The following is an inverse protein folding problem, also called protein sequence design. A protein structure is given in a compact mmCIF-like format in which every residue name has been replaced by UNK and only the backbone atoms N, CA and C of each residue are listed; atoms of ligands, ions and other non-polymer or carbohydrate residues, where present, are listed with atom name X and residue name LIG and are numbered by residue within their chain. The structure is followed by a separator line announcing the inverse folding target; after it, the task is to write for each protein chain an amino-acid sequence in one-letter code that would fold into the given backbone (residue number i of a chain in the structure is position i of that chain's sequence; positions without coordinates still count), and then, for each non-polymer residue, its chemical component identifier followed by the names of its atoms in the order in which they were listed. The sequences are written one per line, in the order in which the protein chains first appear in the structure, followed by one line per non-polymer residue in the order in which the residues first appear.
data_IF_666222639340
#
_entry.id   IF_666222639340
#
_cell.length_a   1.000
_cell.length_b   1.000
_cell.length_c   1.000
_cell.angle_alpha   90.00
_cell.angle_beta   90.00
_cell.angle_gamma   90.00
#
_symmetry.space_group_name_H-M   'P 1'
#
loop_
_entity.id
_entity.type
_entity.pdbx_description
1 polymer ?
#
# COMPACT_ATOMS: atom_id res chain seq x y z
N UNK A 1 -1.63 14.81 32.98
CA UNK A 1 -1.83 14.75 32.26
C UNK A 1 -3.46 14.48 31.65
N UNK A 2 -4.29 15.23 31.09
CA UNK A 2 -5.47 15.18 30.62
C UNK A 2 -5.58 13.91 29.76
N UNK A 3 -7.14 12.88 29.88
CA UNK A 3 -7.15 11.77 29.40
C UNK A 3 -7.35 11.98 28.00
N UNK A 4 -8.01 12.99 27.64
CA UNK A 4 -8.31 13.32 25.91
C UNK A 4 -6.47 13.70 25.49
N UNK A 5 -5.53 14.12 26.11
CA UNK A 5 -4.48 14.20 25.81
C UNK A 5 -3.70 13.11 25.34
N UNK A 6 -3.90 12.39 26.20
CA UNK A 6 -2.86 11.03 26.27
C UNK A 6 -3.69 10.13 25.22
N UNK A 7 -4.97 10.34 25.20
CA UNK A 7 -5.82 9.54 23.91
C UNK A 7 -5.58 10.12 22.44
N UNK A 8 -5.03 11.46 22.37
CA UNK A 8 -4.36 11.55 20.85
C UNK A 8 -3.25 11.68 20.84
N UNK A 9 -2.74 11.72 21.92
CA UNK A 9 -0.77 11.44 21.69
C UNK A 9 -0.80 9.42 21.29
N UNK A 10 -1.84 8.14 21.52
CA UNK A 10 -1.90 7.36 21.18
C UNK A 10 -2.31 7.12 19.70
N UNK A 11 -3.30 7.63 19.66
CA UNK A 11 -4.24 7.62 18.49
C UNK A 11 -2.96 8.05 17.45
N UNK A 12 -1.90 9.31 17.83
CA UNK A 12 -0.91 9.72 17.04
C UNK A 12 -0.08 8.75 16.72
N UNK A 13 0.39 8.11 18.06
CA UNK A 13 1.72 7.10 17.82
C UNK A 13 1.38 5.96 17.09
N UNK A 14 -0.25 5.30 17.10
CA UNK A 14 -0.73 4.78 16.29
C UNK A 14 -0.76 4.75 14.46
N UNK A 15 -0.54 6.03 14.33
CA UNK A 15 -0.87 6.14 13.46
C UNK A 15 -2.13 6.99 12.45
N UNK A 16 -2.91 7.05 13.72
CA UNK A 16 -4.09 7.58 13.34
C UNK A 16 -4.51 9.19 13.26
N UNK A 17 -3.60 9.64 12.25
CA UNK A 17 -3.12 11.15 12.33
C UNK A 17 -3.98 11.57 11.19
N UNK A 18 -5.17 11.25 10.56
CA UNK A 18 -6.54 11.70 10.02
C UNK A 18 -7.37 10.84 10.27
N UNK A 19 -8.59 11.58 10.79
CA UNK A 19 -9.89 11.04 11.52
C UNK A 19 -10.74 11.24 10.32
N UNK A 20 -11.68 10.84 9.64
CA UNK A 20 -12.47 10.94 8.15
C UNK A 20 -14.09 10.26 8.43
N UNK A 21 -14.76 10.62 8.37
CA UNK A 21 -16.23 9.91 7.98
C UNK A 21 -15.97 9.03 6.41
N UNK A 22 -16.09 7.72 6.29
CA UNK A 22 -15.59 7.08 5.39
C UNK A 22 -17.22 6.45 5.00
N UNK A 23 -17.55 6.19 3.70
CA UNK A 23 -18.18 5.19 3.08
C UNK A 23 -18.16 3.71 3.87
N UNK A 24 -16.98 3.50 4.44
CA UNK A 24 -16.48 2.17 4.73
C UNK A 24 -16.55 1.93 6.56
N UNK A 25 -17.45 3.18 7.00
CA UNK A 25 -17.58 3.14 8.29
C UNK A 25 -18.46 2.03 8.65
N UNK A 26 -19.23 1.18 8.04
CA UNK A 26 -19.95 -0.20 8.42
C UNK A 26 -19.26 -0.84 8.53
N UNK A 27 -18.03 -1.10 8.13
CA UNK A 27 -17.45 -2.20 8.09
C UNK A 27 -16.80 -2.27 9.35
N UNK A 28 -17.04 -3.41 9.82
CA UNK A 28 -15.95 -4.15 11.39
C UNK A 28 -14.57 -4.39 10.91
N UNK A 29 -13.89 -3.43 11.40
CA UNK A 29 -12.17 -3.60 11.56
C UNK A 29 -12.05 -4.77 12.44
N UNK A 30 -11.17 -5.72 12.15
CA UNK A 30 -10.68 -6.73 13.04
C UNK A 30 -9.78 -6.19 14.08
N UNK A 31 -10.03 -6.52 15.61
CA UNK A 31 -9.42 -6.02 16.63
C UNK A 31 -9.35 -7.12 17.71
N UNK A 32 -8.29 -6.63 18.46
CA UNK A 32 -7.79 -7.40 19.39
C UNK A 32 -9.02 -7.00 20.73
N UNK A 33 -8.99 -8.28 21.46
CA UNK A 33 -9.56 -7.78 23.11
C UNK A 33 -8.94 -7.70 23.90
N UNK A 34 -7.32 -7.56 23.68
CA UNK A 34 -6.35 -7.97 24.63
C UNK A 34 -5.40 -6.55 23.98
N UNK A 35 -4.27 -6.06 24.69
CA UNK A 35 -2.88 -5.73 24.32
C UNK A 35 -1.84 -6.52 24.05
N UNK A 36 -1.70 -6.02 22.81
CA UNK A 36 0.08 -7.06 22.84
C UNK A 36 0.74 -6.87 24.42
N UNK A 37 1.70 -7.59 24.74
CA UNK A 37 2.63 -7.35 25.43
C UNK A 37 4.06 -6.99 24.74
N UNK A 38 5.00 -6.28 25.30
CA UNK A 38 5.91 -5.97 25.01
C UNK A 38 6.95 -7.39 24.24
N UNK A 39 7.45 -8.11 24.79
CA UNK A 39 7.99 -9.43 24.16
C UNK A 39 7.42 -9.82 22.76
N UNK A 40 6.13 -9.95 22.65
CA UNK A 40 5.12 -9.66 21.63
C UNK A 40 5.60 -8.85 20.38
N UNK A 41 5.84 -7.74 21.05
CA UNK A 41 6.26 -6.81 20.10
C UNK A 41 7.91 -6.52 19.56
N UNK A 42 8.57 -6.92 20.64
CA UNK A 42 10.08 -6.83 20.64
C UNK A 42 10.40 -7.99 19.42
N UNK A 43 9.75 -9.44 19.74
CA UNK A 43 9.97 -9.77 18.72
C UNK A 43 9.71 -10.53 17.75
N UNK A 44 7.89 -10.04 16.78
CA UNK A 44 7.63 -9.90 15.60
C UNK A 44 7.23 -8.83 15.03
N UNK A 45 7.55 -7.77 15.80
CA UNK A 45 7.31 -6.23 14.81
C UNK A 45 8.68 -5.39 14.98
N UNK A 46 9.23 -4.99 16.02
CA UNK A 46 10.78 -4.39 15.97
C UNK A 46 11.69 -4.66 15.15
N UNK A 47 11.93 -5.86 14.70
CA UNK A 47 12.98 -6.02 13.53
C UNK A 47 12.57 -6.01 12.07
N UNK A 48 11.43 -5.89 12.22
CA UNK A 48 11.01 -5.93 10.59
C UNK A 48 9.66 -4.86 10.19
N UNK A 49 9.03 -4.17 10.92
CA UNK A 49 8.59 -3.25 10.15
C UNK A 49 8.82 -1.87 9.89
N UNK A 50 10.23 -1.42 9.66
CA UNK A 50 10.57 -0.93 8.88
C UNK A 50 11.47 -0.98 7.36
N UNK A 51 11.53 -2.45 7.83
CA UNK A 51 12.86 -3.42 6.98
C UNK A 51 12.56 -4.18 5.51
N UNK A 52 10.73 -4.38 6.15
CA UNK A 52 10.12 -5.20 5.29
C UNK A 52 9.47 -4.46 4.08
N UNK A 53 9.91 -3.38 3.20
CA UNK A 53 9.94 -2.18 2.35
C UNK A 53 11.19 -2.76 1.48
N UNK A 54 12.23 -2.89 2.13
CA UNK A 54 13.79 -3.25 1.34
C UNK A 54 13.30 -4.31 0.89
N UNK A 55 14.03 -4.85 -0.33
CA UNK A 55 14.09 -5.60 -1.22
C UNK A 55 15.79 -6.69 -0.66
N UNK A 56 16.67 -6.31 0.12
CA UNK A 56 17.34 -7.29 0.59
C UNK A 56 17.78 -6.45 2.18
N UNK A 57 18.89 -7.33 3.05
CA UNK A 57 18.89 -6.97 4.42
C UNK A 57 19.10 -8.43 5.07
N UNK A 58 19.17 -7.98 6.23
CA UNK A 58 19.43 -9.38 7.57
C UNK A 58 18.23 -10.09 7.62
N UNK A 59 17.05 -8.69 7.81
CA UNK A 59 15.85 -9.02 8.03
C UNK A 59 15.50 -10.19 7.57
N UNK A 60 15.51 -10.45 5.90
CA UNK A 60 15.69 -12.04 5.08
C UNK A 60 15.32 -13.30 5.98
N UNK A 61 16.97 -13.44 6.29
CA UNK A 61 16.89 -14.19 7.09
C UNK A 61 16.65 -14.69 8.28
N UNK A 62 16.46 -13.42 9.37
CA UNK A 62 15.27 -13.71 10.81
C UNK A 62 14.45 -14.32 9.81
N UNK A 63 13.12 -13.61 9.21
CA UNK A 63 12.06 -13.95 7.98
C UNK A 63 12.25 -15.51 8.28
N UNK A 64 13.64 -16.10 7.25
CA UNK A 64 13.44 -17.51 7.16
C UNK A 64 13.42 -18.58 8.87
N UNK A 65 14.23 -17.96 9.42
CA UNK A 65 14.20 -18.77 10.53
C UNK A 65 13.33 -18.79 11.23
N UNK A 66 12.44 -17.84 11.45
CA UNK A 66 11.51 -17.44 12.19
C UNK A 66 10.09 -18.26 11.47
N UNK A 67 10.05 -18.27 10.72
CA UNK A 67 9.00 -18.66 9.13
C UNK A 67 8.08 -19.77 10.03
N UNK A 68 8.61 -20.75 10.95
CA UNK A 68 7.86 -22.17 11.01
C UNK A 68 6.80 -21.71 12.25
N UNK A 69 7.06 -20.74 13.23
CA UNK A 69 6.58 -20.11 14.56
C UNK A 69 5.48 -18.86 14.47
N UNK A 70 5.67 -18.58 12.84
CA UNK A 70 4.94 -17.43 12.08
C UNK A 70 3.55 -18.62 12.15
N UNK A 71 2.48 -18.27 12.88
CA UNK A 71 0.87 -19.41 13.09
C UNK A 71 0.32 -17.92 12.78
N UNK A 72 -1.26 -18.64 12.05
CA UNK A 72 -2.11 -17.80 11.78
C UNK A 72 -2.96 -16.97 13.08
N UNK A 73 -2.85 -17.34 13.98
CA UNK A 73 -3.05 -16.55 15.37
C UNK A 73 -1.96 -15.26 15.80
N UNK A 74 -0.74 -15.58 15.36
CA UNK A 74 0.02 -14.41 15.74
C UNK A 74 -0.08 -13.15 14.00
N UNK A 75 -0.21 -13.34 13.05
CA UNK A 75 -1.20 -12.54 12.58
C UNK A 75 -1.87 -11.91 12.45
N UNK A 76 -3.18 -12.76 12.99
CA UNK A 76 -4.44 -11.92 13.45
C UNK A 76 -4.41 -11.15 14.68
N UNK A 77 -3.66 -11.64 15.52
CA UNK A 77 -2.95 -10.59 16.42
C UNK A 77 -2.41 -9.84 16.19
N UNK A 78 -1.26 -9.73 15.28
CA UNK A 78 -0.49 -8.24 14.98
C UNK A 78 -2.16 -7.71 14.03
N UNK A 79 -2.74 -8.24 13.09
CA UNK A 79 -3.83 -6.93 12.41
C UNK A 79 -4.86 -6.92 13.33
N UNK A 80 -4.94 -7.39 14.48
CA UNK A 80 -6.21 -6.78 15.41
C UNK A 80 -5.69 -5.40 16.55
N UNK A 81 -4.38 -4.97 16.59
CA UNK A 81 -3.84 -4.23 16.86
C UNK A 81 -3.84 -2.89 15.94
N UNK A 82 -4.36 -2.26 17.34
CA UNK A 82 -4.66 -0.68 16.41
C UNK A 82 -3.38 0.30 16.11
N UNK A 83 -2.43 -0.14 15.10
CA UNK A 83 -0.78 0.23 15.06
C UNK A 83 -0.71 0.06 13.39
N UNK A 84 -0.57 1.12 13.25
CA UNK A 84 0.56 0.70 11.58
C UNK A 84 1.40 -0.19 11.82
N UNK A 85 2.43 -0.11 12.11
CA UNK A 85 3.26 -1.07 12.53
C UNK A 85 3.20 -2.32 12.39
N UNK A 86 2.41 -3.05 13.67
CA UNK A 86 1.54 -4.34 13.92
C UNK A 86 0.93 -4.81 12.87
N UNK A 87 0.46 -4.03 11.85
CA UNK A 87 -0.61 -4.72 10.82
C UNK A 87 -0.29 -4.33 9.71
N UNK A 88 1.10 -3.52 9.58
CA UNK A 88 2.13 -3.63 8.24
C UNK A 88 2.53 -5.48 8.54
N UNK A 89 3.33 -5.40 9.19
CA UNK A 89 4.20 -6.88 9.71
C UNK A 89 3.48 -8.10 9.59
N UNK A 90 1.83 -8.14 10.34
CA UNK A 90 0.68 -9.37 9.89
C UNK A 90 0.58 -9.30 9.01
N UNK A 91 0.05 -8.35 8.35
CA UNK A 91 -0.23 -8.45 6.46
C UNK A 91 0.93 -9.16 6.00
N UNK A 92 2.13 -8.68 5.86
CA UNK A 92 3.52 -8.97 5.67
C UNK A 92 3.17 -10.74 5.97
N UNK A 93 3.07 -11.12 7.05
CA UNK A 93 3.60 -12.21 7.88
C UNK A 93 2.55 -13.38 6.87
N UNK A 94 1.21 -12.94 7.00
CA UNK A 94 0.42 -13.42 6.04
C UNK A 94 0.59 -14.02 5.05
N UNK A 95 0.93 -13.40 4.07
CA UNK A 95 1.41 -13.68 2.90
C UNK A 95 2.78 -14.53 2.53
N UNK A 96 3.87 -14.25 4.09
CA UNK A 96 4.62 -15.30 3.98
C UNK A 96 4.48 -16.18 3.97
N UNK A 97 3.07 -16.79 5.26
CA UNK A 97 2.83 -18.54 5.44
C UNK A 97 1.48 -18.02 4.54
N UNK A 98 0.95 -17.40 3.62
CA UNK A 98 -0.45 -17.96 2.53
C UNK A 98 -1.47 -18.23 3.43
N UNK A 99 -1.89 -17.31 4.58
CA UNK A 99 -2.84 -17.48 5.15
C UNK A 99 -4.22 -16.30 4.91
N UNK A 100 -4.62 -16.80 3.36
CA UNK A 100 -5.94 -16.44 2.71
C UNK A 100 -6.98 -16.23 3.56
N UNK A 101 -7.27 -16.96 4.60
CA UNK A 101 -8.21 -16.43 5.63
C UNK A 101 -8.31 -15.05 6.08
N UNK A 102 -7.00 -14.78 6.38
CA UNK A 102 -6.76 -13.32 6.21
C UNK A 102 -7.19 -12.19 5.36
N UNK A 103 -7.41 -12.45 4.34
CA UNK A 103 -7.89 -11.63 3.26
C UNK A 103 -8.75 -10.32 3.51
N UNK A 104 -9.74 -10.67 4.06
CA UNK A 104 -10.94 -9.94 4.45
C UNK A 104 -10.65 -9.43 5.51
N UNK A 105 -9.45 -9.60 6.57
CA UNK A 105 -9.13 -8.49 7.56
C UNK A 105 -8.37 -7.53 6.67
N UNK A 106 -7.67 -8.02 5.99
CA UNK A 106 -6.04 -6.84 5.18
C UNK A 106 -7.14 -5.95 4.21
N UNK A 107 -8.61 -6.53 3.63
CA UNK A 107 -9.20 -5.98 2.92
C UNK A 107 -9.86 -4.33 3.46
N UNK A 108 -10.61 -4.97 4.87
CA UNK A 108 -11.40 -4.17 5.71
C UNK A 108 -10.21 -3.24 6.12
N UNK A 109 -9.17 -3.30 6.75
CA UNK A 109 -8.26 -2.51 6.83
C UNK A 109 -7.67 -1.49 5.58
N UNK A 110 -7.76 -2.00 4.84
CA UNK A 110 -7.32 -1.10 3.38
C UNK A 110 -8.61 -0.27 3.30
N UNK A 111 -9.55 -0.78 3.14
CA UNK A 111 -10.98 0.22 2.73
C UNK A 111 -11.17 1.14 4.12
N UNK A 112 -10.53 0.69 4.92
CA UNK A 112 -11.25 1.85 6.01
C UNK A 112 -10.08 2.91 6.30
N UNK A 113 -8.51 2.35 5.93
CA UNK A 113 -7.87 3.57 5.98
C UNK A 113 -7.28 4.43 7.52
N UNK A 114 -7.54 3.05 8.42
CA UNK A 114 -7.51 3.68 9.85
C UNK A 114 -6.31 4.47 10.52
N UNK A 115 -4.79 3.97 9.61
CA UNK A 115 -3.97 4.34 10.24
C UNK A 115 -2.83 4.35 8.61
N UNK A 116 -1.90 5.06 9.33
CA UNK A 116 -1.16 5.85 8.06
C UNK A 116 0.06 5.10 7.89
N UNK A 117 0.61 4.91 6.59
CA UNK A 117 1.86 3.56 6.12
C UNK A 117 1.63 2.18 6.39
N UNK A 118 0.72 1.66 6.13
CA UNK A 118 0.34 0.30 6.27
C UNK A 118 -0.96 0.29 4.60
N UNK A 119 -1.43 1.18 3.73
CA UNK A 119 -1.96 0.97 2.85
C UNK A 119 -1.59 0.23 1.29
N UNK A 120 -0.04 1.09 1.39
CA UNK A 120 0.87 0.52 -0.05
C UNK A 120 1.43 -1.06 0.67
N UNK A 121 1.40 -1.76 1.86
CA UNK A 121 2.07 -2.95 2.25
C UNK A 121 0.48 -3.56 1.91
N UNK A 122 -0.71 -3.08 2.54
CA UNK A 122 -1.97 -4.13 2.15
C UNK A 122 -2.12 -4.29 0.29
N UNK A 123 -1.81 -3.42 -0.23
CA UNK A 123 -1.83 -3.08 -1.77
C UNK A 123 -0.88 -3.61 -2.42
N UNK A 124 0.46 -4.21 -1.81
CA UNK A 124 1.64 -5.21 -1.76
C UNK A 124 0.75 -6.72 -2.03
N UNK A 125 0.63 -6.96 -0.57
CA UNK A 125 -0.20 -8.41 -0.33
C UNK A 125 -1.25 -8.68 -0.98
N UNK A 126 -1.88 -7.58 -2.07
CA UNK A 126 -3.10 -8.36 -2.72
C UNK A 126 -2.50 -8.33 -4.20
N UNK A 127 -1.82 -7.57 -4.66
CA UNK A 127 -1.34 -8.18 -5.62
C UNK A 127 -0.24 -9.62 -6.12
N UNK A 128 0.08 -9.50 -4.27
CA UNK A 128 0.94 -11.46 -3.97
C UNK A 128 -0.48 -12.39 -4.12
N UNK A 129 -1.03 -11.78 -3.50
CA UNK A 129 -2.73 -13.27 -3.90
C UNK A 129 -3.03 -13.34 -5.15
N UNK A 130 -3.13 -11.81 -5.95
CA UNK A 130 -3.53 -11.66 -7.87
C UNK A 130 -4.86 -12.60 -7.78
N UNK A 131 -5.64 -12.43 -7.42
CA UNK A 131 -7.28 -12.82 -7.03
C UNK A 131 -8.11 -12.23 -7.30
N UNK A 132 -9.52 -12.45 -8.02
CA UNK A 132 -10.64 -11.95 -8.08
C UNK A 132 -10.90 -10.97 -6.74
N UNK A 133 -11.07 -11.40 -5.62
CA UNK A 133 -11.17 -10.86 -4.19
C UNK A 133 -10.34 -9.72 -3.98
N UNK A 134 -8.94 -9.48 -4.32
CA UNK A 134 -7.74 -9.01 -3.73
C UNK A 134 -7.85 -8.11 -4.79
N UNK A 135 -8.42 -8.05 -6.15
CA UNK A 135 -8.80 -7.17 -7.07
C UNK A 135 -9.66 -5.93 -6.78
N UNK A 136 -10.82 -7.00 -6.38
CA UNK A 136 -12.05 -6.06 -6.18
C UNK A 136 -11.61 -4.91 -4.90
N UNK A 137 -11.28 -5.38 -3.56
CA UNK A 137 -10.83 -4.77 -3.12
C UNK A 137 -9.79 -3.30 -2.96
N UNK A 138 -8.81 -3.62 -3.91
CA UNK A 138 -7.98 -2.06 -4.55
C UNK A 138 -9.08 -1.31 -5.50
N UNK A 139 -9.86 -2.09 -6.06
CA UNK A 139 -10.96 -0.99 -7.05
C UNK A 139 -11.72 -0.58 -5.77
N UNK A 140 -12.32 -1.29 -5.22
CA UNK A 140 -13.26 -0.19 -4.48
C UNK A 140 -12.34 0.46 -3.47
N UNK A 141 -11.20 0.41 -3.08
CA UNK A 141 -10.42 1.42 -2.59
C UNK A 141 -10.08 2.75 -3.52
N UNK A 142 -9.98 2.29 -4.45
CA UNK A 142 -9.45 3.69 -5.80
C UNK A 142 -11.08 4.40 -5.81
N UNK A 143 -12.12 3.62 -6.26
CA UNK A 143 -13.53 4.21 -6.66
C UNK A 143 -13.70 5.14 -5.40
N UNK A 144 -13.26 4.99 -4.08
CA UNK A 144 -13.83 6.08 -3.04
C UNK A 144 -12.66 7.24 -2.82
N UNK A 145 -11.30 6.73 -2.62
CA UNK A 145 -10.18 7.57 -1.97
C UNK A 145 -9.80 8.31 -3.48
N UNK A 146 -9.90 8.38 -4.83
CA UNK A 146 -9.42 9.19 -5.57
C UNK A 146 -10.36 10.41 -5.51
N UNK A 147 -11.83 10.48 -5.25
CA UNK A 147 -12.05 11.51 -4.77
C UNK A 147 -12.35 12.27 -3.74
N UNK A 148 -11.64 12.01 -2.98
CA UNK A 148 -10.79 12.45 -1.48
C UNK A 148 -9.32 13.22 -1.67
N UNK A 149 -9.05 14.21 -2.70
CA UNK A 149 -8.18 14.68 -3.11
C UNK A 149 -6.95 15.56 -1.48
N UNK A 150 -8.10 15.33 -0.56
CA UNK A 150 -7.75 16.15 0.93
C UNK A 150 -7.08 15.46 1.51
N UNK A 151 -7.00 13.64 1.49
CA UNK A 151 -6.93 12.60 1.97
C UNK A 151 -5.78 11.87 1.44
N UNK A 152 -4.23 12.32 1.86
CA UNK A 152 -3.10 12.21 1.66
C UNK A 152 -2.99 10.27 2.27
N UNK A 153 -3.50 9.67 1.69
CA UNK A 153 -3.38 8.32 2.15
C UNK A 153 -2.43 7.73 0.84
N UNK A 154 -2.59 6.40 1.08
CA UNK A 154 -2.08 5.51 -0.31
C UNK A 154 -2.53 5.28 -1.43
N UNK A 155 -3.16 6.65 -1.89
CA UNK A 155 -3.71 5.97 -3.52
C UNK A 155 -2.94 5.78 -4.92
N UNK A 156 -1.37 6.33 -4.75
CA UNK A 156 -0.73 6.61 -5.75
C UNK A 156 0.04 5.33 -5.48
N UNK A 157 0.27 4.25 -4.70
CA UNK A 157 0.46 2.91 -4.44
C UNK A 157 -0.54 1.93 -4.84
N UNK A 158 -1.71 1.83 -4.50
CA UNK A 158 -2.86 1.20 -5.15
C UNK A 158 -2.72 1.50 -6.60
N UNK A 159 -2.79 2.73 -6.93
CA UNK A 159 -2.70 2.83 -8.35
C UNK A 159 -1.78 2.19 -9.22
N UNK A 160 -0.23 2.05 -8.88
CA UNK A 160 0.60 1.38 -8.66
C UNK A 160 0.47 -0.55 -8.87
N UNK A 161 0.10 -0.93 -8.04
CA UNK A 161 -0.71 -2.62 -7.87
C UNK A 161 -1.70 -2.62 -9.31
N UNK A 162 -2.54 -1.81 -9.41
CA UNK A 162 -3.56 -2.29 -10.41
C UNK A 162 -2.73 -1.67 -11.56
N UNK A 163 -1.88 -0.88 -11.99
CA UNK A 163 -1.17 -1.25 -13.28
C UNK A 163 -0.38 -2.25 -13.24
N UNK A 164 0.20 -2.64 -12.09
CA UNK A 164 1.19 -4.28 -12.05
C UNK A 164 -0.11 -5.61 -12.48
N UNK A 165 -0.79 -5.53 -11.65
CA UNK A 165 -2.17 -6.50 -12.13
C UNK A 165 -2.48 -6.34 -13.05
N UNK A 166 -2.91 -5.16 -14.00
CA UNK A 166 -3.35 -5.30 -15.38
C UNK A 166 -2.40 -5.83 -16.40
N UNK A 167 -0.88 -5.38 -16.28
CA UNK A 167 -0.12 -5.92 -17.07
C UNK A 167 0.10 -7.31 -16.72
N UNK A 168 0.20 -8.03 -16.05
CA UNK A 168 0.38 -9.94 -15.85
C UNK A 168 -0.58 -10.20 -15.93
N UNK A 169 -1.93 -9.38 -15.86
CA UNK A 169 -3.86 -10.34 -15.58
C UNK A 169 -3.71 -10.02 -17.81
N UNK A 170 -3.16 -9.18 -18.26
CA UNK A 170 -4.45 -8.62 -19.13
C UNK A 170 -5.19 -7.81 -18.90
N UNK A 171 -5.52 -7.48 -18.16
CA UNK A 171 -6.84 -6.52 -17.84
C UNK A 171 -6.65 -4.46 -17.78
N UNK A 172 -7.82 -4.50 -17.58
CA UNK A 172 -7.94 -2.66 -17.91
C UNK A 172 -8.50 -2.17 -16.63
N UNK A 173 -8.51 -2.44 -15.39
CA UNK A 173 -9.01 -1.83 -14.22
C UNK A 173 -8.68 -0.45 -14.04
N UNK A 174 -6.77 0.00 -14.15
CA UNK A 174 -6.65 1.13 -14.55
C UNK A 174 -7.27 2.64 -15.10
N UNK A 175 -7.67 1.76 -16.10
CA UNK A 175 -8.45 2.55 -17.13
C UNK A 175 -9.74 2.90 -16.71
N UNK A 176 -10.67 2.45 -15.09
CA UNK A 176 -11.41 2.93 -14.69
C UNK A 176 -11.28 4.41 -14.22
N UNK A 177 -10.48 3.90 -13.19
CA UNK A 177 -9.59 4.85 -12.40
C UNK A 177 -8.63 6.40 -13.14
N UNK A 178 -8.91 6.36 -14.17
CA UNK A 178 -7.69 7.39 -14.84
C UNK A 178 -7.85 8.95 -14.47
N UNK A 179 -9.84 8.90 -15.02
CA UNK A 179 -10.34 10.15 -14.90
C UNK A 179 -10.12 11.16 -13.67
N UNK A 180 -10.57 10.06 -12.22
CA UNK A 180 -10.50 10.26 -11.05
C UNK A 180 -9.06 9.98 -10.49
N UNK A 181 -8.10 10.01 -10.74
CA UNK A 181 -6.63 9.73 -10.32
C UNK A 181 -6.63 11.29 -11.23
N UNK A 182 -6.43 11.19 -12.42
CA UNK A 182 -6.21 12.92 -12.33
C UNK A 182 -6.92 14.81 -12.64
N UNK A 183 -7.97 13.80 -12.40
CA UNK A 183 -8.59 14.94 -11.04
C UNK A 183 -8.46 15.09 -10.00
N UNK A 184 -7.87 13.86 -9.15
CA UNK A 184 -7.25 14.30 -8.01
C UNK A 184 -5.77 14.87 -7.96
N UNK A 185 -4.89 14.79 -8.83
CA UNK A 185 -3.92 14.99 -9.21
C UNK A 185 -3.66 16.66 -8.99
N UNK A 186 -4.86 17.15 -10.10
CA UNK A 186 -5.14 18.71 -10.18
C UNK A 186 -5.30 19.41 -9.26
N UNK A 187 -6.89 18.84 -8.20
CA UNK A 187 -6.87 19.15 -6.89
C UNK A 187 -6.10 19.39 -6.14
N UNK A 188 -4.73 18.57 -6.29
CA UNK A 188 -3.58 18.79 -4.88
C UNK A 188 -2.63 18.97 -5.82
N UNK A 189 -2.94 19.77 -7.23
CA UNK A 189 -1.84 20.56 -7.98
C UNK A 189 -0.55 19.70 -8.07
N UNK A 190 -0.33 18.75 -8.21
CA UNK A 190 0.25 17.37 -8.62
C UNK A 190 0.13 17.33 -9.71
N UNK A 191 -0.30 17.98 -10.92
CA UNK A 191 -0.63 17.63 -12.21
C UNK A 191 1.20 17.86 -12.89
N UNK A 192 2.01 16.69 -12.70
CA UNK A 192 3.46 17.15 -13.63
C UNK A 192 3.22 16.35 -15.08
N UNK A 193 2.70 15.11 -15.04
CA UNK A 193 2.95 14.15 -16.49
C UNK A 193 2.28 14.51 -17.49
N UNK A 194 0.56 14.27 -17.13
CA UNK A 194 -0.47 15.01 -18.21
C UNK A 194 -0.18 15.99 -18.60
N UNK A 195 0.00 17.06 -17.77
CA UNK A 195 0.03 18.45 -18.17
C UNK A 195 1.49 18.29 -19.38
N UNK A 196 2.61 17.24 -18.81
CA UNK A 196 3.56 17.53 -19.88
C UNK A 196 3.28 16.61 -21.13
N UNK A 197 2.44 15.31 -20.86
CA UNK A 197 2.39 14.61 -22.03
C UNK A 197 1.67 15.63 -23.15
N UNK A 198 0.36 16.15 -22.85
CA UNK A 198 -0.51 17.24 -23.60
C UNK A 198 0.44 18.36 -23.99
N UNK A 199 1.34 18.73 -23.34
CA UNK A 199 2.15 19.77 -23.74
C UNK A 199 3.55 19.33 -24.86
N UNK A 200 4.10 17.95 -24.27
CA UNK A 200 4.94 17.50 -25.50
C UNK A 200 3.91 16.97 -26.61
N UNK A 201 2.75 16.62 -26.60
CA UNK A 201 1.64 16.38 -27.88
C UNK A 201 1.21 17.82 -28.72
N UNK A 202 1.53 18.86 -27.81
CA UNK A 202 1.59 20.26 -28.71
C UNK A 202 3.14 20.69 -28.99
N UNK A 203 3.89 20.21 -28.07
CA UNK A 203 5.79 20.41 -29.05
C UNK A 203 5.65 19.75 -30.30
N UNK A 204 5.49 18.22 -30.42
CA UNK A 204 5.31 18.09 -31.52
C UNK A 204 4.52 17.76 -32.50
N UNK A 205 3.29 18.89 -32.31
CA UNK A 205 2.84 19.09 -33.31
C UNK A 205 3.27 20.54 -34.02
N UNK A 206 4.19 21.34 -33.14
CA UNK A 206 4.52 22.88 -34.22
C UNK A 206 5.78 22.32 -34.09
N UNK A 207 6.95 21.75 -33.06
CA UNK A 207 8.26 21.78 -33.46
C UNK A 207 9.06 20.38 -33.36
N UNK A 208 7.88 19.50 -34.20
CA UNK A 208 8.19 18.06 -34.18
C UNK A 208 8.58 17.23 -33.58
N UNK A 209 8.67 16.07 -33.46
CA UNK A 209 8.85 14.49 -32.79
C UNK A 209 9.80 14.44 -31.67
N UNK A 210 10.88 15.15 -32.17
CA UNK A 210 12.52 14.73 -31.70
C UNK A 210 12.49 15.79 -30.62
N UNK A 211 11.84 17.11 -30.50
CA UNK A 211 11.74 18.00 -29.57
C UNK A 211 11.04 17.70 -28.69
N UNK A 212 9.78 17.29 -28.69
CA UNK A 212 8.85 16.72 -27.96
C UNK A 212 9.09 15.86 -26.91
N UNK A 213 10.07 14.56 -27.48
CA UNK A 213 10.76 13.70 -27.02
C UNK A 213 11.91 14.23 -26.09
N UNK A 214 12.84 15.43 -26.66
CA UNK A 214 14.00 15.93 -26.02
C UNK A 214 12.92 16.71 -24.38
N UNK A 215 11.59 17.82 -24.75
CA UNK A 215 11.29 18.07 -23.52
C UNK A 215 10.75 17.07 -22.39
N UNK A 216 10.34 15.88 -23.02
CA UNK A 216 9.77 14.65 -22.23
C UNK A 216 10.90 14.15 -21.36
N UNK A 217 12.00 14.21 -22.21
CA UNK A 217 13.27 13.67 -21.49
C UNK A 217 13.58 14.39 -20.69
N UNK A 218 13.67 15.99 -20.30
CA UNK A 218 13.82 16.99 -19.68
C UNK A 218 13.26 16.79 -18.24
N UNK A 219 11.81 16.69 -18.56
CA UNK A 219 10.51 16.55 -17.88
C UNK A 219 10.71 15.69 -16.85
N UNK A 220 11.08 14.08 -17.55
CA UNK A 220 11.34 12.94 -16.67
C UNK A 220 12.43 12.72 -15.93
N UNK A 221 13.49 13.61 -16.42
CA UNK A 221 14.96 13.46 -15.55
C UNK A 221 14.70 14.81 -14.05
N UNK A 222 13.11 15.49 -14.32
CA UNK A 222 12.76 15.84 -13.18
C UNK A 222 11.73 14.80 -12.71
N UNK A 223 12.27 13.93 -11.45
CA UNK A 223 11.89 12.65 -10.45
C UNK A 223 10.85 13.31 -10.16
N UNK A 224 9.97 13.81 -10.64
CA UNK A 224 8.44 14.48 -10.05
C UNK A 224 7.99 12.84 -9.47
N UNK A 225 7.77 13.03 -8.37
CA UNK A 225 7.10 12.11 -7.62
C UNK A 225 5.75 10.96 -8.06
N UNK A 226 5.45 11.33 -9.05
CA UNK A 226 4.41 10.76 -9.45
C UNK A 226 4.46 9.82 -11.15
N UNK A 227 5.27 8.91 -10.96
CA UNK A 227 5.32 8.13 -12.15
C UNK A 227 5.05 6.99 -11.55
N UNK A 228 3.96 6.46 -11.44
CA UNK A 228 3.93 4.97 -11.39
C UNK A 228 4.23 4.24 -12.26
N UNK A 229 5.36 3.58 -10.58
CA UNK A 229 5.86 2.90 -10.82
C UNK A 229 5.78 1.49 -10.18
N UNK A 230 6.31 0.20 -10.77
CA UNK A 230 5.62 -0.84 -10.19
C UNK A 230 7.25 -2.00 -9.85
N UNK A 231 8.25 -1.07 -10.07
CA UNK A 231 9.35 -1.74 -10.45
C UNK A 231 9.34 -2.39 -8.40
N UNK A 232 9.30 -1.51 -7.77
CA UNK A 232 9.38 -1.91 -6.25
C UNK A 232 8.68 -2.73 -6.02
N UNK A 233 6.84 -2.83 -6.52
CA UNK A 233 5.90 -4.06 -6.59
C UNK A 233 6.74 -4.98 -7.49
N UNK A 234 7.45 -5.45 -8.34
CA UNK A 234 7.79 -6.65 -8.74
C UNK A 234 8.86 -6.98 -8.03
N UNK A 235 9.61 -6.50 -7.85
CA UNK A 235 10.79 -7.19 -6.80
C UNK A 235 10.59 -7.52 -5.57
N UNK A 236 9.13 -6.74 -4.82
CA UNK A 236 8.72 -6.96 -3.29
C UNK A 236 7.82 -8.28 -3.92
N UNK A 237 7.51 -8.66 -4.95
CA UNK A 237 6.57 -9.62 -5.17
C UNK A 237 7.54 -10.70 -5.52
N UNK A 238 8.71 -10.56 -6.04
CA UNK A 238 9.39 -11.59 -5.97
C UNK A 238 9.96 -12.76 -4.54
N UNK A 239 10.69 -11.59 -3.65
CA UNK A 239 10.87 -11.92 -2.54
C UNK A 239 9.64 -12.22 -1.68
N UNK A 240 8.59 -12.02 -1.92
CA UNK A 240 7.51 -12.65 -1.07
C UNK A 240 7.25 -14.10 -1.29
N UNK A 241 7.58 -14.38 -2.73
CA UNK A 241 7.38 -15.95 -3.34
C UNK A 241 9.05 -16.36 -2.48
N UNK A 242 9.83 -15.82 -3.25
CA UNK A 242 11.03 -16.95 -2.41
C UNK A 242 11.05 -16.97 -0.88
N UNK A 243 10.36 -16.34 -0.13
CA UNK A 243 9.83 -16.09 1.26
C UNK A 243 9.53 -17.18 1.78
N UNK A 244 7.84 -17.59 1.02
CA UNK A 244 6.61 -18.01 0.83
C UNK A 244 6.94 -20.14 0.76
N UNK A 245 8.34 -19.86 -0.47
CA UNK A 245 8.75 -20.63 -0.84
C UNK A 245 9.92 -21.82 -0.22
N UNK A 246 10.55 -20.81 0.69
CA UNK A 246 11.83 -21.05 1.71
C UNK A 246 11.04 -22.20 2.65
N UNK A 247 12.08 -23.44 2.17
CA UNK A 247 12.12 -24.83 3.65
C UNK A 247 13.46 -24.56 4.05
N UNK A 248 13.31 -25.09 5.77
CA UNK A 248 14.23 -25.16 6.44
C UNK A 248 15.09 -26.69 6.23
#
# INVERSE_FOLDING_TARGET
MNEDLQNEINLHSAGATVRHRSDFDHLKSHKNEFQLDKEFIDKWVLPFYMTIRHTSGLWIEEIKQLKDEITEDITAALLGDFNWRTRTVGAYFSAVKNYESQVDIIGVHLLKSEVCYAGDLYALVFAFYNNEKTVRYLNQYLDYYLQKPELYFDQERVMETVVYLDTINGTHNFAKHLIYWEKMLERRKEISKMRNIQTANFIEKQEGKARAEEFLAAVNNFKSQYNLDTEWISEQIQLLKELRDYSI
#
